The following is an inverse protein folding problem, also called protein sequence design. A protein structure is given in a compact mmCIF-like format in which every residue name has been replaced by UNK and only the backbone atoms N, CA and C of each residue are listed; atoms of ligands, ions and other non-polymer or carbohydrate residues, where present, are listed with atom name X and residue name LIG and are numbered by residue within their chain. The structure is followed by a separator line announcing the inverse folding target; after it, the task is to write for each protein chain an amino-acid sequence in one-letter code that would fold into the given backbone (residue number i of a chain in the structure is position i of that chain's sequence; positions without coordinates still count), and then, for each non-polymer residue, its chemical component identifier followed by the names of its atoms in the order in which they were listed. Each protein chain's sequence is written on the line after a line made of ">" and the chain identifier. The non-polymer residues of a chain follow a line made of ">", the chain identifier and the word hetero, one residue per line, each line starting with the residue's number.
data_IF_263869453973
#
_entry.id   IF_263869453973
#
_cell.length_a   1.000
_cell.length_b   1.000
_cell.length_c   1.000
_cell.angle_alpha   90.00
_cell.angle_beta   90.00
_cell.angle_gamma   90.00
#
_symmetry.space_group_name_H-M   'P 1'
#
loop_
_entity.id
_entity.type
_entity.pdbx_description
1 polymer ?
#
# COMPACT_ATOMS: atom_id res chain seq x y z
N UNK A 1 28.05 9.99 -52.99
CA UNK A 1 28.01 11.49 -52.72
C UNK A 1 27.74 10.86 -50.68
N UNK A 2 28.77 11.25 -49.59
CA UNK A 2 28.80 10.47 -48.78
C UNK A 2 28.40 11.92 -48.04
N UNK A 3 27.48 12.68 -47.44
CA UNK A 3 26.78 13.23 -46.61
C UNK A 3 27.48 13.21 -45.27
N UNK A 4 28.34 14.38 -44.76
CA UNK A 4 28.97 14.38 -43.70
C UNK A 4 27.99 14.57 -42.36
N UNK A 5 27.46 13.45 -41.78
CA UNK A 5 26.66 13.64 -41.32
C UNK A 5 27.72 14.61 -39.95
N UNK A 6 27.47 15.78 -39.86
CA UNK A 6 27.96 17.11 -38.64
C UNK A 6 26.86 16.57 -37.22
N UNK A 7 28.08 15.89 -36.36
CA UNK A 7 27.65 15.49 -34.75
C UNK A 7 27.16 16.77 -34.62
N UNK A 8 25.84 17.24 -35.03
CA UNK A 8 25.51 18.69 -34.11
C UNK A 8 25.27 17.83 -32.90
N UNK A 9 26.10 18.56 -31.99
CA UNK A 9 25.82 18.34 -30.39
C UNK A 9 24.47 19.38 -30.01
N UNK A 10 23.55 18.56 -29.51
CA UNK A 10 21.84 19.11 -29.44
C UNK A 10 22.62 19.47 -27.40
N UNK A 11 22.20 20.63 -27.80
CA UNK A 11 22.30 21.34 -25.99
C UNK A 11 21.62 20.55 -24.89
N UNK A 12 21.62 20.18 -24.30
CA UNK A 12 21.11 19.39 -23.12
C UNK A 12 19.82 19.88 -23.08
N UNK A 13 19.23 21.14 -23.09
CA UNK A 13 17.53 21.61 -22.87
C UNK A 13 17.35 21.01 -24.24
N UNK A 14 17.90 21.24 -25.38
CA UNK A 14 17.14 20.99 -26.72
C UNK A 14 16.76 19.25 -26.44
N UNK A 15 18.02 18.22 -25.97
CA UNK A 15 17.47 16.83 -26.19
C UNK A 15 16.41 16.46 -25.09
N UNK A 16 16.42 17.15 -23.98
CA UNK A 16 14.88 17.08 -23.01
C UNK A 16 14.49 17.27 -23.81
N UNK A 17 14.19 18.37 -24.25
CA UNK A 17 12.69 18.69 -25.07
C UNK A 17 12.08 18.07 -26.02
N UNK A 18 13.24 17.72 -26.86
CA UNK A 18 12.65 16.75 -27.98
C UNK A 18 12.50 15.42 -27.25
N UNK A 19 13.10 14.62 -26.18
CA UNK A 19 13.13 13.15 -25.59
C UNK A 19 11.10 13.83 -25.44
N UNK A 20 10.85 14.80 -24.56
CA UNK A 20 9.62 15.33 -24.00
C UNK A 20 8.84 15.30 -24.93
N UNK A 21 8.99 15.69 -26.04
CA UNK A 21 8.03 15.80 -27.09
C UNK A 21 7.52 14.30 -28.18
N UNK A 22 8.55 13.59 -28.10
CA UNK A 22 8.56 12.56 -28.75
C UNK A 22 7.89 11.24 -28.19
N UNK A 23 7.98 11.49 -26.39
CA UNK A 23 7.21 10.21 -25.20
C UNK A 23 6.49 10.70 -25.37
N UNK A 24 5.84 12.39 -25.07
CA UNK A 24 4.37 13.18 -24.94
C UNK A 24 3.84 12.46 -26.19
N UNK A 25 4.03 12.58 -27.62
CA UNK A 25 3.35 11.92 -28.85
C UNK A 25 3.19 10.52 -28.48
N UNK A 26 4.45 9.47 -28.23
CA UNK A 26 3.90 8.08 -27.99
C UNK A 26 3.01 8.02 -27.11
N UNK A 27 3.09 8.61 -25.85
CA UNK A 27 2.14 8.57 -24.61
C UNK A 27 0.96 8.74 -25.26
N UNK A 28 0.02 9.83 -26.03
CA UNK A 28 -0.89 10.39 -26.57
C UNK A 28 -1.57 9.14 -27.43
N UNK A 29 -0.29 8.88 -28.48
CA UNK A 29 -0.97 7.98 -29.72
C UNK A 29 -1.21 6.66 -28.76
N UNK A 30 -0.81 5.96 -27.52
CA UNK A 30 -0.89 4.74 -27.14
C UNK A 30 -2.21 5.14 -26.38
N UNK A 31 -2.41 6.19 -25.27
CA UNK A 31 -3.62 6.63 -24.65
C UNK A 31 -5.15 6.56 -25.65
N UNK A 32 -4.90 7.12 -26.62
CA UNK A 32 -5.71 7.37 -27.89
C UNK A 32 -6.35 5.56 -28.31
N UNK A 33 -5.16 4.70 -28.66
CA UNK A 33 -5.25 3.51 -28.67
C UNK A 33 -5.93 2.64 -27.55
N UNK A 34 -5.89 3.26 -26.47
CA UNK A 34 -6.16 2.59 -25.11
C UNK A 34 -7.75 2.95 -24.94
N UNK A 35 -8.30 4.51 -25.27
CA UNK A 35 -9.21 4.89 -25.33
C UNK A 35 -10.44 4.34 -26.12
N UNK A 36 -10.00 3.76 -27.34
CA UNK A 36 -11.30 3.20 -28.34
C UNK A 36 -11.12 1.73 -27.92
N UNK A 37 -10.13 0.92 -27.52
CA UNK A 37 -10.01 -0.38 -26.50
C UNK A 37 -11.11 -0.04 -25.30
N UNK A 38 -10.94 1.20 -24.75
CA UNK A 38 -11.73 0.86 -23.56
C UNK A 38 -13.33 1.04 -23.37
N UNK A 39 -13.99 1.32 -24.74
CA UNK A 39 -15.39 1.70 -25.38
C UNK A 39 -16.17 0.33 -24.66
N UNK A 40 -17.13 0.44 -24.20
CA UNK A 40 -17.95 -0.28 -23.07
C UNK A 40 -18.95 -0.97 -24.32
N UNK A 41 -18.63 -2.77 -24.51
CA UNK A 41 -19.41 -3.42 -25.08
C UNK A 41 -20.82 -4.10 -24.75
N UNK A 42 -20.90 -4.23 -23.17
CA UNK A 42 -21.97 -4.62 -22.83
C UNK A 42 -21.41 -4.99 -21.44
N UNK A 43 -22.53 -5.09 -20.48
CA UNK A 43 -22.68 -5.64 -18.94
C UNK A 43 -23.23 -7.24 -19.18
N UNK A 44 -22.21 -7.54 -17.97
CA UNK A 44 -22.73 -8.95 -18.05
C UNK A 44 -22.82 -9.01 -16.12
N UNK A 45 -23.92 -9.87 -16.00
CA UNK A 45 -24.14 -10.03 -14.29
C UNK A 45 -24.34 -11.58 -14.34
N UNK A 46 -23.96 -11.73 -13.17
CA UNK A 46 -23.59 -13.32 -12.72
C UNK A 46 -24.85 -13.89 -11.84
N UNK A 47 -25.69 -14.30 -11.92
CA UNK A 47 -26.73 -14.59 -10.92
C UNK A 47 -26.74 -15.05 -9.76
N UNK A 48 -25.82 -15.99 -9.88
CA UNK A 48 -25.33 -16.52 -8.72
C UNK A 48 -24.24 -16.07 -8.23
N UNK A 49 -23.76 -15.54 -8.18
CA UNK A 49 -22.52 -14.92 -7.31
C UNK A 49 -22.64 -13.07 -7.06
N UNK A 50 -23.29 -12.62 -8.49
CA UNK A 50 -23.70 -11.33 -8.07
C UNK A 50 -23.02 -10.68 -8.82
N UNK A 51 -21.93 -11.56 -9.13
CA UNK A 51 -20.38 -10.41 -10.02
C UNK A 51 -21.01 -9.61 -11.16
N UNK A 52 -20.72 -8.40 -11.64
CA UNK A 52 -20.84 -7.54 -12.34
C UNK A 52 -19.56 -7.16 -12.83
N UNK A 53 -19.79 -7.52 -14.61
CA UNK A 53 -18.55 -7.21 -14.97
C UNK A 53 -18.45 -6.00 -16.26
N UNK A 54 -17.73 -5.37 -16.55
CA UNK A 54 -18.36 -4.43 -17.80
C UNK A 54 -17.16 -5.20 -18.62
N UNK A 55 -17.91 -5.27 -20.18
CA UNK A 55 -17.40 -6.61 -21.34
C UNK A 55 -17.00 -5.11 -22.04
N UNK A 56 -15.32 -5.24 -22.53
CA UNK A 56 -15.35 -4.85 -23.68
C UNK A 56 -14.02 -5.26 -24.38
N UNK A 57 -14.04 -4.23 -25.53
CA UNK A 57 -12.83 -5.20 -26.58
C UNK A 57 -12.14 -6.11 -26.13
N UNK A 58 -11.33 -5.45 -25.30
CA UNK A 58 -9.76 -5.65 -24.85
C UNK A 58 -9.56 -6.36 -23.85
N UNK A 59 -10.84 -5.80 -22.91
CA UNK A 59 -10.61 -5.74 -20.87
C UNK A 59 -12.10 -6.31 -20.61
N UNK A 60 -11.65 -7.15 -19.46
CA UNK A 60 -12.75 -6.99 -18.43
C UNK A 60 -13.10 -5.80 -17.40
N UNK A 61 -13.54 -5.35 -17.01
CA UNK A 61 -13.76 -4.47 -15.79
C UNK A 61 -14.45 -5.11 -15.07
N UNK A 62 -14.46 -5.22 -13.30
CA UNK A 62 -14.86 -6.06 -12.69
C UNK A 62 -15.86 -4.56 -11.87
N UNK A 63 -16.58 -4.69 -11.83
CA UNK A 63 -17.44 -3.46 -10.29
C UNK A 63 -17.39 -4.44 -8.92
N UNK A 64 -16.82 -3.80 -7.99
CA UNK A 64 -16.66 -4.08 -6.79
C UNK A 64 -17.23 -3.35 -6.00
N UNK A 65 -17.79 -3.86 -4.68
CA UNK A 65 -18.56 -2.74 -4.06
C UNK A 65 -17.26 -1.63 -3.00
N UNK A 66 -17.76 -0.43 -2.46
CA UNK A 66 -16.72 0.75 -2.24
C UNK A 66 -16.85 0.39 -0.70
N UNK A 67 -15.90 0.43 -0.02
CA UNK A 67 -15.95 0.80 1.57
C UNK A 67 -16.50 2.11 2.09
N UNK A 68 -17.03 2.38 3.28
CA UNK A 68 -18.09 3.82 3.01
C UNK A 68 -17.00 5.00 2.90
N UNK A 69 -15.27 4.73 3.54
CA UNK A 69 -14.47 5.17 3.24
C UNK A 69 -14.14 5.99 1.70
N UNK A 70 -13.77 5.06 1.14
CA UNK A 70 -13.42 5.34 -0.50
C UNK A 70 -14.79 5.47 -0.75
N UNK A 71 -16.68 5.34 -0.61
CA UNK A 71 -17.42 6.13 -1.06
C UNK A 71 -17.54 7.66 -0.76
N UNK A 72 -17.05 8.25 0.48
CA UNK A 72 -16.78 9.06 1.37
C UNK A 72 -16.17 10.20 0.51
N UNK A 73 -15.11 9.78 -0.15
CA UNK A 73 -14.39 10.89 -1.33
C UNK A 73 -14.92 10.83 -2.69
N UNK A 74 -15.50 9.75 -3.39
CA UNK A 74 -16.14 9.92 -4.61
C UNK A 74 -17.35 10.07 -4.36
N UNK A 75 -18.44 10.70 -3.74
CA UNK A 75 -19.37 11.20 -3.45
C UNK A 75 -20.02 12.23 -2.45
N UNK A 76 -20.50 12.92 -2.94
CA UNK A 76 -20.76 13.96 -1.75
C UNK A 76 -21.53 14.10 -0.42
N UNK A 77 -22.02 12.86 -0.80
CA UNK A 77 -23.26 11.97 0.51
C UNK A 77 -22.75 11.56 1.24
N UNK A 78 -22.99 11.03 2.50
CA UNK A 78 -21.83 10.18 3.77
C UNK A 78 -23.22 8.57 2.71
N UNK A 79 -21.85 8.26 2.96
CA UNK A 79 -22.36 6.42 2.81
C UNK A 79 -23.62 6.24 3.69
N UNK A 80 -24.15 5.16 3.16
CA UNK A 80 -25.11 4.30 3.91
C UNK A 80 -24.82 3.37 4.92
N UNK A 81 -23.57 2.81 4.63
CA UNK A 81 -23.00 2.18 5.93
C UNK A 81 -21.78 3.04 6.38
N UNK A 82 -21.74 4.28 6.72
CA UNK A 82 -21.14 4.85 7.92
C UNK A 82 -21.60 4.39 9.10
N UNK A 83 -20.44 4.04 10.06
CA UNK A 83 -21.02 3.40 11.20
C UNK A 83 -21.31 4.50 12.10
N UNK A 84 -21.35 5.68 12.46
CA UNK A 84 -21.35 6.80 13.14
C UNK A 84 -22.59 7.21 12.72
N UNK A 85 -23.59 8.06 13.89
CA UNK A 85 -24.29 8.53 13.64
C UNK A 85 -24.36 9.92 12.48
N UNK A 86 -25.40 10.00 11.96
CA UNK A 86 -24.74 11.13 10.36
C UNK A 86 -24.34 12.38 11.36
N UNK A 87 -22.79 12.93 11.36
CA UNK A 87 -22.62 14.03 11.72
C UNK A 87 -22.08 14.76 10.62
N UNK A 88 -22.31 15.75 11.04
CA UNK A 88 -22.41 17.30 10.03
C UNK A 88 -21.20 17.73 9.99
N UNK A 89 -20.54 17.23 10.86
CA UNK A 89 -18.74 17.51 11.41
C UNK A 89 -18.02 16.65 10.76
N UNK A 90 -18.12 15.61 10.31
CA UNK A 90 -17.56 14.20 9.25
C UNK A 90 -17.38 14.91 8.25
N UNK A 91 -18.95 15.17 7.54
CA UNK A 91 -19.22 15.70 6.20
C UNK A 91 -18.27 17.09 5.83
N UNK A 92 -18.33 17.96 6.91
CA UNK A 92 -17.61 19.04 6.96
C UNK A 92 -15.49 19.13 7.05
N UNK A 93 -15.53 18.18 7.71
CA UNK A 93 -14.02 17.16 7.51
C UNK A 93 -13.57 16.80 5.75
N UNK A 94 -14.86 16.07 5.63
CA UNK A 94 -14.74 15.57 3.61
C UNK A 94 -14.29 16.59 3.04
N UNK A 95 -15.88 17.77 3.10
CA UNK A 95 -15.52 18.44 2.26
C UNK A 95 -14.27 19.44 2.36
N UNK A 96 -13.62 19.69 3.38
CA UNK A 96 -12.12 20.34 3.28
C UNK A 96 -11.13 19.51 2.58
N UNK A 97 -11.11 18.17 2.96
CA UNK A 97 -10.17 17.47 2.57
C UNK A 97 -10.18 17.29 0.46
N UNK A 98 -11.84 17.52 0.23
CA UNK A 98 -11.68 17.39 -1.21
C UNK A 98 -11.31 19.27 -1.79
N UNK A 99 -11.81 20.43 -0.88
CA UNK A 99 -10.83 21.65 -1.10
C UNK A 99 -9.63 21.58 -1.29
N UNK A 100 -8.94 20.81 -0.22
CA UNK A 100 -7.43 21.15 0.12
C UNK A 100 -6.84 19.80 -1.31
N UNK A 101 -7.61 18.85 -1.86
CA UNK A 101 -6.74 18.32 -2.66
C UNK A 101 -7.20 18.69 -3.95
N UNK A 102 -7.67 19.68 -4.42
CA UNK A 102 -8.11 21.00 -5.35
C UNK A 102 -6.80 21.60 -5.68
N UNK A 103 -6.11 21.80 -4.68
CA UNK A 103 -4.75 23.09 -4.37
C UNK A 103 -3.34 22.26 -4.41
N UNK A 104 -3.87 20.94 -4.26
CA UNK A 104 -2.38 20.14 -4.18
C UNK A 104 -2.00 19.47 -5.82
N UNK A 105 -0.76 20.19 -6.01
CA UNK A 105 -0.26 20.19 -7.71
C UNK A 105 0.14 18.28 -8.01
N UNK A 106 0.50 18.02 -8.46
CA UNK A 106 0.95 16.67 -9.25
C UNK A 106 2.42 17.03 -8.51
N UNK A 107 3.36 18.20 -8.86
CA UNK A 107 4.34 17.72 -8.15
C UNK A 107 4.99 18.02 -6.60
N UNK A 108 3.94 18.69 -5.85
CA UNK A 108 3.73 18.38 -4.55
C UNK A 108 3.91 17.30 -4.32
N UNK A 109 2.98 16.56 -5.22
CA UNK A 109 2.48 14.77 -4.32
C UNK A 109 3.67 14.31 -4.53
N UNK A 110 4.08 14.54 -5.73
CA UNK A 110 5.69 13.50 -6.64
C UNK A 110 6.64 13.39 -5.30
N UNK A 111 7.05 15.11 -5.05
CA UNK A 111 8.04 15.26 -3.96
C UNK A 111 7.77 15.22 -2.46
N UNK A 112 6.79 14.69 -2.45
CA UNK A 112 5.73 14.14 -0.73
C UNK A 112 6.73 12.79 -1.03
N UNK A 113 6.00 11.66 -1.63
CA UNK A 113 5.99 10.80 -2.03
C UNK A 113 7.23 10.24 -2.20
N UNK A 114 8.15 10.81 -2.62
CA UNK A 114 10.07 10.21 -2.80
C UNK A 114 10.70 10.58 -1.42
N UNK A 115 10.31 12.37 -0.87
CA UNK A 115 10.98 12.37 0.44
C UNK A 115 10.74 10.57 1.24
N UNK A 116 9.00 10.47 1.06
CA UNK A 116 9.16 9.19 2.13
C UNK A 116 9.63 7.94 1.86
N UNK A 117 9.82 8.18 0.26
CA UNK A 117 11.15 7.16 -0.15
C UNK A 117 12.07 6.46 0.05
N UNK A 118 12.85 8.25 0.17
CA UNK A 118 14.33 8.64 0.68
C UNK A 118 14.14 8.54 2.61
N UNK A 119 13.13 8.06 3.47
CA UNK A 119 12.89 8.19 4.76
C UNK A 119 13.39 9.80 5.17
N UNK A 120 12.54 10.34 4.95
CA UNK A 120 13.09 11.99 5.29
C UNK A 120 11.98 12.08 6.44
N UNK A 121 11.97 12.74 7.23
CA UNK A 121 10.94 13.64 8.10
C UNK A 121 9.74 14.06 7.50
N UNK A 122 8.62 13.44 8.02
CA UNK A 122 7.66 13.74 7.54
C UNK A 122 6.70 15.63 7.99
N UNK A 123 7.30 15.20 8.57
CA UNK A 123 7.29 16.94 9.63
C UNK A 123 7.72 17.91 8.62
N UNK A 124 8.82 17.38 7.94
CA UNK A 124 9.37 18.83 7.41
C UNK A 124 8.95 18.70 5.98
N UNK A 125 8.37 17.25 5.28
CA UNK A 125 7.78 17.30 3.69
C UNK A 125 6.55 17.81 4.28
N UNK A 126 5.84 17.95 5.04
CA UNK A 126 4.34 18.42 5.47
C UNK A 126 4.54 19.94 5.38
N UNK A 127 5.86 20.20 6.12
CA UNK A 127 5.59 22.10 5.98
C UNK A 127 6.00 22.65 4.66
N UNK A 128 6.87 22.02 4.38
CA UNK A 128 7.51 22.36 2.51
C UNK A 128 5.77 22.27 1.92
N UNK A 129 5.33 21.30 1.34
CA UNK A 129 3.85 21.60 0.81
C UNK A 129 2.82 23.07 1.57
N UNK A 130 2.36 22.86 2.74
CA UNK A 130 1.74 23.66 3.89
C UNK A 130 2.76 24.79 3.19
N UNK A 131 3.95 25.04 3.78
CA UNK A 131 4.13 26.71 3.36
C UNK A 131 3.93 27.17 1.54
N UNK A 132 4.02 26.06 0.58
CA UNK A 132 3.43 26.88 -0.76
C UNK A 132 1.75 26.53 -0.73
N UNK A 133 1.16 25.93 0.08
CA UNK A 133 -0.51 26.15 0.31
C UNK A 133 -0.48 27.80 1.18
N UNK A 134 0.21 28.20 1.58
CA UNK A 134 0.41 29.46 2.36
C UNK A 134 0.37 30.65 1.49
N UNK A 135 0.28 30.50 0.38
CA UNK A 135 0.98 31.23 -0.64
C UNK A 135 0.14 32.46 -0.97
N UNK A 136 -0.45 33.71 -1.55
CA UNK A 136 -1.21 34.55 -1.61
C UNK A 136 -2.53 33.94 -2.43
N UNK A 137 -1.98 33.27 -3.36
CA UNK A 137 -2.80 33.03 -4.76
C UNK A 137 -4.14 31.67 -3.24
N UNK A 138 -4.11 31.06 -2.77
CA UNK A 138 -4.58 30.24 -2.24
C UNK A 138 -5.41 31.18 -0.89
N UNK A 139 -5.54 31.75 -0.31
CA UNK A 139 -5.47 32.26 1.64
C UNK A 139 -6.89 32.58 1.42
N UNK A 140 -7.86 32.41 0.10
CA UNK A 140 -9.09 32.91 0.59
C UNK A 140 -9.84 31.11 0.41
N UNK A 141 -9.35 29.90 -0.23
CA UNK A 141 -9.34 28.40 -0.08
C UNK A 141 -9.49 28.13 1.46
N UNK A 142 -7.63 28.63 1.66
CA UNK A 142 -7.60 28.35 2.93
C UNK A 142 -8.12 28.87 4.15
N UNK A 143 -8.17 30.06 3.96
CA UNK A 143 -9.77 30.67 5.08
C UNK A 143 -10.54 30.16 5.87
N UNK A 144 -11.27 29.96 4.31
CA UNK A 144 -12.58 28.80 4.72
C UNK A 144 -12.57 27.55 4.64
N UNK A 145 -10.84 26.52 4.42
CA UNK A 145 -10.78 25.40 4.95
C UNK A 145 -10.62 25.84 6.54
N UNK A 146 -9.99 26.25 7.24
CA UNK A 146 -9.66 26.62 8.57
C UNK A 146 -11.34 26.94 9.54
N UNK A 147 -11.92 28.20 9.13
CA UNK A 147 -13.19 28.15 9.28
C UNK A 147 -14.18 26.93 9.70
N UNK A 148 -14.46 26.02 8.60
CA UNK A 148 -15.20 24.94 8.56
C UNK A 148 -14.19 24.16 9.14
N UNK A 149 -13.10 23.66 9.11
CA UNK A 149 -12.78 23.12 10.41
C UNK A 149 -12.24 23.17 11.75
N UNK A 150 -12.93 24.40 12.48
CA UNK A 150 -13.24 25.05 13.84
C UNK A 150 -14.16 24.17 13.94
N UNK A 151 -15.48 23.61 13.37
CA UNK A 151 -16.22 22.72 14.13
C UNK A 151 -16.38 21.18 14.22
N UNK A 152 -15.02 21.28 13.30
CA UNK A 152 -15.17 19.09 13.14
C UNK A 152 -14.08 19.23 13.73
N UNK A 153 -13.18 19.78 14.23
CA UNK A 153 -11.83 19.34 15.27
C UNK A 153 -12.01 17.81 15.86
N UNK A 154 -13.13 17.51 16.61
CA UNK A 154 -13.30 16.36 16.97
C UNK A 154 -13.51 14.91 16.35
N UNK A 155 -13.79 15.46 15.31
CA UNK A 155 -14.09 14.38 14.54
C UNK A 155 -13.03 13.52 13.55
N UNK A 156 -11.72 14.32 13.84
CA UNK A 156 -10.59 13.98 12.63
C UNK A 156 -9.77 12.81 13.69
N UNK A 157 -9.93 12.71 14.84
CA UNK A 157 -9.74 12.01 15.72
C UNK A 157 -10.27 10.37 15.32
N UNK A 158 -11.51 10.44 15.03
CA UNK A 158 -12.70 9.57 14.73
C UNK A 158 -12.04 9.26 13.16
N UNK A 159 -11.77 9.40 12.50
CA UNK A 159 -11.18 9.76 10.68
C UNK A 159 -10.26 9.08 11.08
N UNK A 160 -8.74 9.59 11.67
CA UNK A 160 -7.85 8.49 11.70
C UNK A 160 -7.99 7.61 12.47
N UNK A 161 -8.68 7.47 13.45
CA UNK A 161 -9.01 5.74 14.18
C UNK A 161 -9.95 4.74 13.09
N UNK A 162 -10.14 5.23 12.09
CA UNK A 162 -11.35 4.55 11.45
C UNK A 162 -10.18 4.12 9.85
N UNK A 163 -9.39 4.82 9.78
CA UNK A 163 -8.14 4.38 9.12
C UNK A 163 -7.21 3.30 9.28
N UNK A 164 -6.72 2.85 11.20
CA UNK A 164 -6.05 1.85 10.90
C UNK A 164 -6.91 0.65 10.40
N UNK A 165 -5.43 -0.65 10.62
CA UNK A 165 -5.88 -1.42 10.07
C UNK A 165 -5.37 -3.00 11.06
N UNK A 166 -6.08 -2.70 12.34
CA UNK A 166 -5.90 -3.74 13.27
C UNK A 166 -6.00 -5.01 13.06
N UNK A 167 -5.34 -5.93 12.70
CA UNK A 167 -5.71 -7.32 12.55
C UNK A 167 -6.35 -7.48 13.76
N UNK A 168 -7.68 -8.01 13.72
CA UNK A 168 -8.38 -9.02 14.12
C UNK A 168 -7.87 -9.94 14.62
N UNK A 169 -7.43 -10.20 15.83
CA UNK A 169 -7.14 -11.20 16.94
C UNK A 169 -7.56 -12.36 16.88
N UNK A 170 -7.20 -12.98 15.81
CA UNK A 170 -7.89 -14.30 15.81
C UNK A 170 -7.32 -15.17 16.43
N UNK A 171 -6.57 -15.53 17.64
CA UNK A 171 -6.04 -16.83 18.59
C UNK A 171 -7.66 -17.43 18.22
N UNK A 172 -7.42 -19.09 17.91
CA UNK A 172 -7.86 -20.01 17.99
C UNK A 172 -8.94 -20.15 17.23
N UNK A 173 -9.40 -20.91 16.42
CA UNK A 173 -10.40 -21.95 15.76
C UNK A 173 -9.33 -23.19 15.25
N UNK A 174 -9.43 -24.12 16.12
CA UNK A 174 -8.20 -25.53 15.84
C UNK A 174 -8.31 -25.65 14.04
N UNK A 175 -7.39 -26.40 13.81
CA UNK A 175 -7.14 -26.33 12.53
C UNK A 175 -7.84 -27.91 11.60
N UNK A 176 -9.18 -27.84 12.82
CA UNK A 176 -9.58 -29.35 12.57
C UNK A 176 -11.00 -28.96 11.72
N UNK A 177 -11.56 -27.62 11.57
CA UNK A 177 -12.71 -27.16 11.02
C UNK A 177 -12.97 -26.42 9.26
N UNK A 178 -11.48 -26.59 9.03
CA UNK A 178 -11.46 -26.25 8.11
C UNK A 178 -11.91 -27.03 6.70
N UNK A 179 -13.17 -26.64 6.17
CA UNK A 179 -13.86 -27.04 4.99
C UNK A 179 -12.78 -26.60 3.52
N UNK A 180 -11.92 -27.71 3.60
CA UNK A 180 -11.36 -27.29 2.17
C UNK A 180 -11.98 -27.17 0.99
N UNK A 181 -13.26 -28.18 0.92
CA UNK A 181 -13.78 -27.90 -0.72
C UNK A 181 -14.29 -26.76 -1.43
N UNK A 182 -14.77 -25.95 -0.36
CA UNK A 182 -15.39 -24.57 -1.16
C UNK A 182 -14.41 -23.28 -0.88
N UNK A 183 -13.77 -22.96 0.28
CA UNK A 183 -13.11 -21.63 0.55
C UNK A 183 -11.87 -22.20 -0.05
N UNK A 184 -10.83 -23.16 -0.65
CA UNK A 184 -9.84 -23.29 -1.04
C UNK A 184 -9.46 -22.92 -2.79
N UNK A 185 -10.47 -22.60 -3.67
CA UNK A 185 -10.67 -22.15 -4.48
C UNK A 185 -11.28 -20.63 -4.84
N UNK A 186 -11.66 -20.20 -3.49
CA UNK A 186 -12.11 -18.83 -3.53
C UNK A 186 -11.01 -17.24 -3.89
N UNK A 187 -10.84 -16.82 -5.25
CA UNK A 187 -10.21 -16.37 -5.65
C UNK A 187 -8.58 -16.87 -6.02
N UNK A 188 -8.61 -17.80 -5.70
CA UNK A 188 -7.37 -18.78 -5.87
C UNK A 188 -6.89 -18.82 -7.72
N UNK A 189 -7.48 -18.54 -8.47
CA UNK A 189 -6.75 -18.40 -10.16
C UNK A 189 -5.82 -17.55 -10.60
N UNK A 190 -5.37 -17.39 -11.59
CA UNK A 190 -4.58 -16.17 -11.38
C UNK A 190 -5.54 -14.73 -11.73
N UNK A 191 -6.20 -14.77 -12.27
CA UNK A 191 -7.20 -13.60 -12.33
C UNK A 191 -7.83 -13.58 -11.34
N UNK A 192 -8.07 -14.07 -10.49
CA UNK A 192 -8.69 -13.99 -9.09
C UNK A 192 -7.82 -13.24 -8.22
N UNK A 193 -6.68 -13.55 -8.24
CA UNK A 193 -5.49 -13.05 -7.41
C UNK A 193 -5.13 -11.93 -8.22
N UNK A 194 -4.41 -11.79 -9.44
CA UNK A 194 -4.62 -10.09 -10.16
C UNK A 194 -5.80 -9.22 -9.73
N UNK A 195 -7.06 -9.83 -9.61
CA UNK A 195 -8.44 -9.01 -9.62
C UNK A 195 -7.80 -8.73 -7.77
N UNK A 196 -7.82 -9.60 -6.97
CA UNK A 196 -7.74 -9.12 -5.22
C UNK A 196 -6.43 -8.09 -5.19
N UNK A 197 -5.48 -8.42 -6.02
CA UNK A 197 -4.35 -7.62 -5.60
C UNK A 197 -4.71 -6.33 -6.31
N UNK A 198 -5.01 -5.80 -7.48
CA UNK A 198 -5.73 -4.65 -8.10
C UNK A 198 -6.32 -3.86 -7.17
N UNK A 199 -7.96 -4.82 -6.47
CA UNK A 199 -8.79 -4.11 -5.28
C UNK A 199 -7.77 -3.67 -4.27
N UNK A 200 -7.05 -4.54 -3.48
CA UNK A 200 -6.16 -4.00 -2.59
C UNK A 200 -5.00 -2.49 -2.85
N UNK A 201 -4.17 -2.62 -4.19
CA UNK A 201 -3.70 -1.30 -4.59
C UNK A 201 -4.67 -0.17 -4.54
N UNK A 202 -5.62 -0.49 -5.31
CA UNK A 202 -7.38 1.02 -4.95
C UNK A 202 -6.97 1.34 -3.81
N UNK A 203 -7.68 0.22 -2.85
CA UNK A 203 -7.79 0.63 -1.45
C UNK A 203 -6.35 1.11 -0.51
N UNK A 204 -5.54 0.92 -0.67
CA UNK A 204 -4.00 1.22 0.03
C UNK A 204 -3.90 2.42 -0.77
N UNK A 205 -4.09 2.98 -2.02
CA UNK A 205 -3.89 3.95 -2.51
C UNK A 205 -5.14 5.14 -2.16
N UNK A 206 -6.01 4.62 -2.22
CA UNK A 206 -7.01 5.52 -1.92
C UNK A 206 -6.76 6.08 -0.05
N UNK A 207 -6.19 5.14 0.74
CA UNK A 207 -5.90 5.12 2.22
C UNK A 207 -4.98 6.29 2.78
N UNK A 208 -3.67 5.92 1.84
CA UNK A 208 -2.73 6.95 1.47
C UNK A 208 -3.13 8.10 1.02
N UNK A 209 -4.14 8.66 0.26
CA UNK A 209 -4.51 9.58 -0.18
C UNK A 209 -5.04 10.61 1.02
N UNK A 210 -6.15 9.52 1.64
CA UNK A 210 -6.83 10.32 2.75
C UNK A 210 -6.13 11.03 3.89
N UNK A 211 -4.92 10.18 4.38
CA UNK A 211 -3.99 9.95 5.16
C UNK A 211 -3.43 11.16 4.81
N UNK A 212 -2.27 11.38 3.66
CA UNK A 212 -1.98 12.11 3.80
C UNK A 212 -2.56 13.24 3.34
N UNK A 213 -3.55 13.58 2.93
CA UNK A 213 -4.32 14.79 2.67
C UNK A 213 -5.01 15.54 4.28
N UNK A 214 -5.80 14.42 4.95
CA UNK A 214 -6.15 14.54 6.67
C UNK A 214 -4.16 15.11 7.13
N UNK A 215 -3.33 14.85 7.31
CA UNK A 215 -1.82 15.07 7.74
C UNK A 215 -1.41 16.52 7.16
N UNK A 216 -1.56 16.85 5.98
CA UNK A 216 -1.71 18.10 5.30
C UNK A 216 -2.53 19.08 5.63
N UNK A 217 -3.99 18.73 5.88
CA UNK A 217 -4.74 19.67 6.37
C UNK A 217 -5.08 19.94 8.23
N UNK A 218 -3.98 18.77 9.11
CA UNK A 218 -3.85 19.42 9.84
C UNK A 218 -2.41 20.25 10.11
N UNK A 219 -2.13 19.96 9.32
CA UNK A 219 -0.70 20.56 9.42
C UNK A 219 -1.09 22.52 9.23
N UNK A 220 -1.47 22.27 7.81
CA UNK A 220 -2.01 23.75 7.52
C UNK A 220 -2.68 24.21 8.64
N UNK A 221 -3.97 23.35 9.08
CA UNK A 221 -5.25 24.67 10.47
C UNK A 221 -3.63 24.76 11.51
N UNK A 222 -2.19 24.03 11.98
CA UNK A 222 -1.60 24.20 12.60
C UNK A 222 -0.62 25.25 12.21
N UNK A 223 -0.24 25.58 11.12
CA UNK A 223 0.58 26.81 10.64
C UNK A 223 -0.53 28.02 10.65
N UNK A 224 -1.87 27.99 10.15
CA UNK A 224 -2.47 29.00 9.94
C UNK A 224 -3.13 29.58 11.56
N UNK A 225 -3.32 28.44 12.37
CA UNK A 225 -3.67 28.67 13.51
C UNK A 225 -2.35 29.51 14.80
N UNK A 226 -1.32 29.53 13.93
CA UNK A 226 0.23 29.67 15.22
C UNK A 226 0.07 31.68 14.77
N UNK A 227 -1.03 32.08 13.62
CA UNK A 227 -0.94 33.22 13.34
C UNK A 227 -2.80 33.76 13.86
N UNK A 228 -3.74 33.13 14.35
CA UNK A 228 -4.73 33.38 14.60
C UNK A 228 -4.84 32.65 16.17
N UNK A 229 -4.62 33.97 17.42
CA UNK A 229 -4.87 33.54 18.81
C UNK A 229 -6.49 32.68 19.20
N UNK A 230 -7.38 32.55 18.64
CA UNK A 230 -8.14 32.07 18.61
C UNK A 230 -8.89 30.68 18.48
N UNK A 231 -7.36 29.77 18.26
CA UNK A 231 -7.31 28.31 17.91
C UNK A 231 -6.72 27.28 19.37
N UNK A 232 -6.28 28.23 20.19
CA UNK A 232 -5.26 27.37 21.09
C UNK A 232 -5.43 25.96 21.62
N UNK A 233 -6.90 25.99 21.74
CA UNK A 233 -7.38 24.48 22.29
C UNK A 233 -7.90 23.69 21.04
N UNK A 234 -7.96 24.09 20.25
CA UNK A 234 -7.58 23.25 19.35
C UNK A 234 -6.35 22.53 18.39
N UNK A 235 -5.98 23.90 18.58
CA UNK A 235 -3.97 22.90 18.29
C UNK A 235 -3.67 21.94 19.17
N UNK A 236 -4.05 22.20 20.61
CA UNK A 236 -3.45 21.22 21.27
C UNK A 236 -3.85 19.84 20.49
N UNK A 237 -5.54 19.56 20.69
CA UNK A 237 -6.10 18.79 20.45
C UNK A 237 -5.75 18.01 18.72
N UNK A 238 -4.99 18.99 17.82
CA UNK A 238 -4.46 18.75 16.41
C UNK A 238 -2.89 17.57 17.04
N UNK A 239 -2.29 18.51 17.98
CA UNK A 239 -0.97 18.31 17.57
C UNK A 239 -1.07 16.80 18.76
N UNK A 240 -2.16 16.47 19.43
CA UNK A 240 -2.29 14.99 19.56
C UNK A 240 -2.49 14.11 18.65
N UNK A 241 -3.58 14.34 17.42
CA UNK A 241 -3.51 12.96 16.46
C UNK A 241 -2.47 13.51 15.53
N UNK A 242 -1.51 14.51 15.27
CA UNK A 242 -1.04 14.47 13.94
C UNK A 242 0.61 13.40 14.48
N UNK A 243 0.77 12.97 15.61
CA UNK A 243 1.86 11.55 15.40
C UNK A 243 1.05 10.38 14.78
N UNK A 244 -0.18 10.38 15.14
CA UNK A 244 -0.61 9.42 14.97
C UNK A 244 -0.74 9.02 13.26
N UNK A 245 -1.27 10.20 12.63
CA UNK A 245 -1.75 10.51 11.49
C UNK A 245 -0.60 9.80 10.64
N UNK A 246 0.49 10.63 11.13
CA UNK A 246 2.35 10.01 10.58
C UNK A 246 2.30 8.92 10.36
N UNK A 247 2.02 8.39 11.59
CA UNK A 247 2.65 6.91 11.31
C UNK A 247 1.85 6.19 10.79
N UNK A 248 0.18 6.06 10.04
CA UNK A 248 -0.65 6.03 9.57
C UNK A 248 -0.45 6.42 7.81
N UNK A 249 0.55 7.55 7.53
CA UNK A 249 0.70 7.95 6.39
C UNK A 249 1.88 7.15 5.95
N UNK A 250 2.91 6.52 6.75
CA UNK A 250 4.01 5.43 6.34
C UNK A 250 3.67 4.29 6.02
N UNK A 251 2.59 3.89 7.29
CA UNK A 251 2.65 2.72 7.00
C UNK A 251 1.87 1.92 5.74
N UNK A 252 0.79 3.20 5.73
CA UNK A 252 -0.23 3.24 4.20
C UNK A 252 1.23 3.28 2.68
N UNK A 253 1.92 4.24 3.08
CA UNK A 253 3.07 4.21 2.06
C UNK A 253 3.91 2.70 1.95
N UNK A 254 4.37 2.27 2.66
CA UNK A 254 4.91 0.95 2.93
C UNK A 254 4.43 -0.10 2.11
N UNK A 255 3.03 -0.07 2.68
CA UNK A 255 1.76 -0.91 1.88
C UNK A 255 1.59 -0.58 0.73
N UNK A 256 1.03 0.89 -0.08
CA UNK A 256 0.98 0.96 -1.09
C UNK A 256 2.46 0.31 -1.92
N UNK A 257 3.73 0.74 -1.57
CA UNK A 257 5.24 0.69 -2.36
C UNK A 257 4.63 -1.06 -2.31
N UNK A 258 4.05 -1.64 -1.29
CA UNK A 258 4.28 -3.19 -1.45
C UNK A 258 3.37 -3.62 -2.85
N UNK A 259 2.14 -3.37 -2.97
CA UNK A 259 1.05 -3.54 -4.12
C UNK A 259 1.83 -3.47 -5.19
N UNK A 260 2.61 -1.89 -5.60
CA UNK A 260 3.22 -1.04 -6.87
C UNK A 260 5.02 -2.32 -7.21
N UNK A 261 5.42 -2.83 -6.32
CA UNK A 261 6.62 -3.43 -6.55
C UNK A 261 6.73 -4.55 -7.00
N UNK A 262 7.28 -4.74 -8.29
CA UNK A 262 7.19 -6.21 -9.05
C UNK A 262 7.96 -7.27 -8.24
N UNK A 263 7.51 -8.52 -8.51
CA UNK A 263 7.94 -9.57 -7.70
C UNK A 263 8.55 -10.07 -8.99
N UNK A 264 10.10 -10.87 -8.70
CA UNK A 264 10.47 -11.61 -9.48
C UNK A 264 10.07 -13.10 -9.14
N UNK A 265 9.28 -13.51 -9.72
CA UNK A 265 9.29 -15.06 -9.56
C UNK A 265 10.24 -15.83 -9.86
N UNK A 266 10.71 -16.79 -8.68
CA UNK A 266 12.08 -17.74 -9.05
C UNK A 266 11.26 -18.05 -10.26
N UNK A 267 10.75 -18.38 -11.42
CA UNK A 267 11.13 -18.91 -12.23
C UNK A 267 12.30 -20.00 -12.05
N UNK A 268 12.70 -21.32 -12.38
CA UNK A 268 13.90 -21.72 -12.69
C UNK A 268 14.33 -21.13 -14.11
N UNK A 269 15.46 -20.55 -14.15
CA UNK A 269 15.96 -20.22 -15.46
C UNK A 269 15.40 -20.87 -17.02
N UNK A 270 15.52 -22.49 -16.47
CA UNK A 270 14.67 -23.13 -17.36
C UNK A 270 13.18 -22.08 -18.64
N UNK A 271 12.37 -22.01 -16.91
CA UNK A 271 10.90 -21.54 -17.06
C UNK A 271 10.77 -19.96 -18.13
N UNK A 272 11.25 -19.22 -17.83
CA UNK A 272 12.00 -18.08 -18.43
C UNK A 272 12.40 -18.27 -19.73
N UNK A 273 13.15 -19.24 -19.83
CA UNK A 273 13.92 -19.78 -21.37
C UNK A 273 12.80 -20.41 -22.22
N UNK A 274 11.55 -21.11 -21.86
CA UNK A 274 11.24 -21.82 -22.41
C UNK A 274 9.95 -20.81 -22.72
N UNK A 275 9.46 -19.95 -21.85
CA UNK A 275 8.62 -18.97 -22.63
C UNK A 275 9.33 -18.11 -23.54
N UNK A 276 10.30 -17.54 -23.03
CA UNK A 276 11.15 -16.71 -24.35
C UNK A 276 11.49 -17.17 -25.69
N UNK A 277 11.47 -18.84 -25.64
CA UNK A 277 11.53 -19.60 -27.00
C UNK A 277 10.19 -20.22 -27.61
N UNK A 278 9.10 -20.15 -26.26
CA UNK A 278 7.69 -20.47 -27.44
C UNK A 278 7.29 -18.75 -27.66
N UNK A 279 7.38 -17.85 -27.52
CA UNK A 279 7.04 -17.08 -27.90
C UNK A 279 8.03 -16.34 -29.66
N UNK A 280 8.89 -17.62 -30.21
CA UNK A 280 9.65 -17.55 -31.31
C UNK A 280 8.55 -18.45 -32.37
N UNK A 281 8.01 -19.49 -32.09
CA UNK A 281 7.34 -20.18 -32.85
C UNK A 281 5.86 -20.74 -33.27
N UNK A 282 4.75 -19.53 -32.88
CA UNK A 282 3.82 -19.23 -33.21
C UNK A 282 3.28 -18.06 -34.15
N UNK A 283 3.15 -18.43 -35.77
CA UNK A 283 2.96 -17.76 -36.75
C UNK A 283 1.62 -16.82 -36.55
N UNK A 284 0.62 -17.10 -34.81
CA UNK A 284 -0.53 -16.71 -35.43
C UNK A 284 -0.14 -15.36 -34.22
N UNK A 285 -0.45 -14.16 -35.06
CA UNK A 285 -0.57 -13.15 -34.16
C UNK A 285 -0.95 -12.50 -32.71
N UNK A 286 -2.38 -13.59 -32.74
CA UNK A 286 -3.19 -13.33 -31.63
C UNK A 286 -3.56 -13.69 -30.52
N UNK A 287 -2.73 -14.73 -30.66
CA UNK A 287 -2.36 -15.44 -29.11
C UNK A 287 -1.72 -15.24 -28.10
N UNK A 288 -1.21 -14.13 -28.51
CA UNK A 288 -0.02 -13.43 -27.80
C UNK A 288 -0.55 -12.27 -26.39
N UNK A 289 -1.71 -12.07 -26.92
CA UNK A 289 -2.14 -10.86 -25.86
C UNK A 289 -2.75 -11.62 -24.49
N UNK A 290 -3.12 -12.92 -24.49
CA UNK A 290 -3.60 -13.51 -23.39
C UNK A 290 -2.68 -14.60 -22.09
N UNK A 291 -1.35 -14.05 -22.93
CA UNK A 291 0.00 -14.34 -21.64
C UNK A 291 0.33 -12.81 -20.70
N UNK A 292 -0.22 -12.52 -19.51
CA UNK A 292 -0.22 -11.50 -18.42
C UNK A 292 1.36 -10.94 -18.78
N UNK A 293 2.06 -10.62 -20.03
CA UNK A 293 3.92 -10.22 -19.55
C UNK A 293 3.76 -9.46 -18.47
N UNK A 294 3.20 -9.08 -17.48
CA UNK A 294 3.50 -8.10 -16.57
C UNK A 294 4.24 -9.16 -16.00
N UNK A 295 5.36 -8.84 -15.06
CA UNK A 295 5.56 -9.50 -13.66
C UNK A 295 4.85 -9.25 -12.74
N UNK A 296 4.48 -10.12 -11.53
CA UNK A 296 3.09 -10.23 -10.92
C UNK A 296 3.78 -9.53 -9.40
N UNK A 297 3.08 -8.42 -9.01
CA UNK A 297 3.30 -8.03 -8.06
C UNK A 297 3.58 -8.41 -7.07
N UNK A 298 3.97 -7.93 -5.81
CA UNK A 298 4.49 -8.88 -4.71
C UNK A 298 3.17 -9.28 -3.99
N UNK A 299 2.36 -8.69 -3.88
CA UNK A 299 0.96 -8.86 -3.47
C UNK A 299 0.22 -10.21 -4.08
N UNK A 300 0.53 -10.43 -5.38
CA UNK A 300 0.02 -11.56 -5.98
C UNK A 300 0.82 -12.71 -5.59
N UNK A 301 2.10 -12.47 -5.99
CA UNK A 301 3.07 -13.75 -5.37
C UNK A 301 2.58 -14.04 -3.91
N UNK A 302 2.31 -12.97 -2.76
CA UNK A 302 2.19 -13.88 -1.42
C UNK A 302 0.34 -14.33 -1.89
N UNK A 303 -0.44 -13.72 -2.27
CA UNK A 303 -1.64 -14.27 -2.65
C UNK A 303 -1.89 -15.76 -3.42
N UNK A 304 -0.92 -16.03 -4.34
CA UNK A 304 -0.85 -17.42 -4.92
C UNK A 304 -0.04 -18.24 -4.17
N UNK A 305 0.68 -17.57 -3.04
CA UNK A 305 1.34 -18.68 -2.14
C UNK A 305 0.38 -18.41 -0.89
N UNK A 306 1.13 -18.85 0.36
CA UNK A 306 0.90 -18.88 1.60
C UNK A 306 -0.53 -17.69 2.04
N UNK A 307 -0.17 -16.67 1.82
CA UNK A 307 -1.23 -15.47 1.66
C UNK A 307 -2.33 -15.27 1.67
N UNK A 308 -2.62 -16.40 0.67
CA UNK A 308 -4.23 -16.46 0.11
C UNK A 308 -4.55 -17.42 0.96
N UNK A 309 -4.17 -18.56 1.55
CA UNK A 309 -4.81 -19.52 2.10
C UNK A 309 -4.84 -19.25 4.02
N UNK A 310 -4.03 -18.75 3.99
CA UNK A 310 -4.30 -17.81 5.61
C UNK A 310 -5.64 -17.21 5.47
N UNK A 311 -6.11 -16.39 4.39
CA UNK A 311 -6.75 -14.84 4.59
C UNK A 311 -8.22 -15.99 4.30
N UNK A 312 -8.35 -17.38 3.12
CA UNK A 312 -9.13 -18.18 3.00
C UNK A 312 -9.67 -18.63 4.45
N UNK A 313 -8.54 -18.89 5.08
CA UNK A 313 -8.97 -19.26 6.18
C UNK A 313 -9.34 -18.17 7.69
N UNK A 314 -8.77 -17.25 7.83
CA UNK A 314 -9.32 -16.38 8.28
C UNK A 314 -10.82 -15.73 8.13
N UNK A 315 -11.32 -16.26 6.84
CA UNK A 315 -12.93 -16.04 6.43
C UNK A 315 -13.69 -17.22 6.73
N UNK A 316 -13.32 -18.50 6.47
CA UNK A 316 -14.46 -19.36 7.02
C UNK A 316 -14.40 -19.72 8.54
N UNK A 317 -13.53 -18.93 8.89
CA UNK A 317 -14.12 -18.84 10.35
C UNK A 317 -15.43 -17.67 10.75
N UNK A 318 -15.21 -16.64 10.09
CA UNK A 318 -16.12 -15.54 10.40
C UNK A 318 -17.34 -15.91 9.72
N UNK A 319 -17.34 -16.91 7.95
CA UNK A 319 -18.83 -16.92 7.33
C UNK A 319 -18.97 -18.17 7.24
N UNK A 320 -20.30 -18.85 6.45
CA UNK A 320 -20.29 -19.64 5.81
C UNK A 320 -20.73 -18.89 4.38
N UNK A 321 -20.02 -19.37 3.51
CA UNK A 321 -19.90 -19.53 2.18
C UNK A 321 -21.25 -19.72 1.42
N UNK A 322 -21.89 -18.52 1.42
CA UNK A 322 -23.22 -18.50 0.37
C UNK A 322 -22.43 -17.79 -0.87
N UNK A 323 -23.05 -18.51 -2.58
CA UNK A 323 -22.73 -17.77 -3.77
C UNK A 323 -23.19 -16.69 -4.09
N UNK A 324 -24.20 -16.14 -3.53
CA UNK A 324 -25.00 -15.12 -3.50
C UNK A 324 -24.27 -13.37 -2.75
N UNK A 325 -23.63 -14.03 -1.61
CA UNK A 325 -22.76 -13.19 -0.78
C UNK A 325 -21.14 -12.96 -1.10
N UNK A 326 -21.15 -13.96 -1.98
CA UNK A 326 -19.33 -13.73 -2.55
C UNK A 326 -19.03 -12.03 -2.76
N UNK A 327 -19.50 -11.53 -3.29
CA UNK A 327 -19.30 -10.38 -3.99
C UNK A 327 -19.52 -9.23 -2.96
N UNK A 328 -21.07 -9.56 -2.61
CA UNK A 328 -21.52 -8.00 -1.69
C UNK A 328 -20.80 -8.28 -0.64
N UNK A 329 -20.28 -9.08 0.44
CA UNK A 329 -19.60 -9.30 2.03
C UNK A 329 -18.60 -9.78 1.31
N UNK A 330 -18.03 -11.26 0.74
CA UNK A 330 -16.82 -11.68 1.37
C UNK A 330 -16.03 -10.95 0.59
N UNK A 331 -16.11 -10.62 -0.56
CA UNK A 331 -15.12 -9.78 -1.72
C UNK A 331 -14.37 -8.36 -0.22
N UNK A 332 -15.14 -7.49 -0.05
CA UNK A 332 -14.35 -6.74 0.67
C UNK A 332 -13.64 -6.69 2.07
N UNK A 333 -14.50 -8.20 2.67
CA UNK A 333 -13.65 -8.74 3.71
C UNK A 333 -12.18 -9.46 3.22
N UNK A 334 -12.15 -9.67 2.01
CA UNK A 334 -11.25 -10.91 1.72
C UNK A 334 -10.02 -9.57 1.25
N UNK A 335 -10.56 -8.24 0.65
CA UNK A 335 -9.67 -7.53 0.62
C UNK A 335 -8.93 -6.82 2.01
N UNK A 336 -9.68 -6.27 2.85
CA UNK A 336 -9.97 -5.99 4.18
C UNK A 336 -8.68 -6.88 5.04
N UNK A 337 -8.54 -7.95 4.60
CA UNK A 337 -8.05 -9.13 5.44
C UNK A 337 -6.61 -9.51 4.95
N UNK A 338 -6.53 -9.36 3.63
CA UNK A 338 -5.70 -9.06 3.09
C UNK A 338 -4.56 -7.67 3.51
N UNK A 339 -5.29 -6.88 3.63
CA UNK A 339 -4.71 -5.66 4.10
C UNK A 339 -4.05 -6.01 5.48
N UNK A 340 -4.76 -6.40 6.44
CA UNK A 340 -4.34 -6.60 7.65
C UNK A 340 -3.26 -7.49 7.17
N UNK A 341 -3.01 -8.18 6.99
CA UNK A 341 -1.69 -9.59 6.73
C UNK A 341 -0.80 -8.72 6.34
N UNK A 342 -0.96 -7.27 5.47
CA UNK A 342 0.07 -6.90 4.87
C UNK A 342 0.50 -5.86 5.39
N UNK A 343 -0.06 -5.24 6.49
CA UNK A 343 -0.21 -4.34 7.69
C UNK A 343 0.96 -4.02 8.47
N UNK A 344 1.89 -3.30 8.27
CA UNK A 344 3.45 -3.14 9.14
C UNK A 344 3.44 -2.36 10.41
N UNK A 345 2.18 -2.32 10.58
CA UNK A 345 2.08 -2.19 12.24
C UNK A 345 1.49 -3.06 13.43
N UNK A 346 1.17 -4.43 12.38
CA UNK A 346 0.62 -5.33 13.16
C UNK A 346 2.02 -6.45 13.63
N UNK A 347 1.47 -7.05 14.63
CA UNK A 347 2.10 -8.10 15.29
C UNK A 347 2.86 -9.32 14.44
N UNK A 348 1.77 -9.27 13.66
CA UNK A 348 2.33 -10.83 12.34
C UNK A 348 3.21 -10.34 11.49
N UNK A 349 4.36 -11.35 11.34
CA UNK A 349 5.76 -10.93 10.67
C UNK A 349 4.90 -11.93 9.03
N UNK A 350 3.91 -11.90 8.80
CA UNK A 350 3.37 -13.45 7.79
C UNK A 350 4.06 -12.70 6.47
N UNK A 351 3.48 -11.57 6.10
CA UNK A 351 3.96 -10.87 4.49
C UNK A 351 5.97 -10.68 4.38
N UNK A 352 6.26 -10.12 5.29
CA UNK A 352 7.68 -10.13 5.29
C UNK A 352 8.48 -12.19 5.92
N UNK A 353 8.49 -12.92 5.84
CA UNK A 353 8.31 -14.24 6.34
C UNK A 353 8.16 -14.70 4.87
N UNK A 354 6.52 -14.59 3.93
CA UNK A 354 6.38 -14.83 3.02
C UNK A 354 7.73 -14.77 2.02
N UNK A 355 7.80 -13.26 2.22
CA UNK A 355 8.90 -12.76 0.62
C UNK A 355 10.28 -13.41 0.77
N UNK A 356 10.55 -13.87 1.88
CA UNK A 356 12.05 -14.69 2.79
C UNK A 356 11.68 -16.25 1.42
N UNK A 357 10.63 -16.56 1.65
CA UNK A 357 10.21 -18.23 1.38
C UNK A 357 10.39 -18.00 -0.33
N UNK A 358 9.83 -16.93 -0.70
CA UNK A 358 9.74 -16.66 -2.25
C UNK A 358 10.57 -16.10 -2.96
N UNK A 359 11.85 -16.40 -2.41
CA UNK A 359 13.11 -15.50 -2.43
C UNK A 359 13.10 -14.02 -2.86
N UNK A 360 12.54 -13.41 -2.79
CA UNK A 360 12.21 -12.28 -2.80
C UNK A 360 13.41 -11.09 -1.78
N UNK A 361 14.80 -11.36 -1.55
CA UNK A 361 15.19 -10.78 -1.39
C UNK A 361 16.17 -9.10 -1.12
N UNK A 362 15.75 -8.95 -2.17
CA UNK A 362 16.08 -7.53 -2.44
C UNK A 362 14.84 -6.73 -1.77
N UNK A 363 13.67 -7.02 -2.33
CA UNK A 363 12.14 -6.58 -1.90
C UNK A 363 11.98 -6.26 -0.35
N UNK A 364 12.84 -7.72 -0.04
CA UNK A 364 12.80 -8.01 1.62
C UNK A 364 13.90 -6.90 2.18
N UNK A 365 14.90 -6.14 1.63
CA UNK A 365 15.76 -5.73 2.25
C UNK A 365 15.41 -4.01 2.12
N UNK A 366 14.50 -3.97 0.54
CA UNK A 366 14.09 -2.66 0.68
C UNK A 366 12.92 -1.86 1.87
N UNK A 367 12.07 -3.59 1.55
CA UNK A 367 10.50 -3.25 2.71
C UNK A 367 11.27 -3.19 4.25
N UNK A 368 12.36 -3.66 5.03
CA UNK A 368 12.64 -3.69 5.83
C UNK A 368 13.74 -2.32 6.15
N UNK A 369 13.90 -1.37 5.22
CA UNK A 369 14.38 -0.20 5.16
C UNK A 369 13.67 1.14 5.15
N UNK A 370 12.67 0.91 4.32
CA UNK A 370 11.20 1.33 4.54
C UNK A 370 10.62 1.47 6.08
N UNK A 371 10.50 -0.06 6.52
CA UNK A 371 10.10 0.91 8.37
C UNK A 371 10.96 0.80 9.05
N UNK A 372 12.40 1.07 8.81
CA UNK A 372 13.13 1.66 9.78
C UNK A 372 13.46 1.74 11.03
N UNK A 373 13.69 2.82 12.12
CA UNK A 373 13.14 2.65 13.08
C UNK A 373 11.94 3.54 13.93
N UNK A 374 11.14 3.34 12.64
CA UNK A 374 9.95 4.01 13.56
C UNK A 374 8.98 3.06 13.45
N UNK A 375 9.03 1.74 13.02
CA UNK A 375 8.24 0.83 13.41
C UNK A 375 8.69 -0.03 14.13
N UNK A 376 8.70 -0.21 15.80
CA UNK A 376 8.94 -0.94 16.86
C UNK A 376 8.39 -1.99 17.02
N UNK A 377 7.10 -2.34 16.18
CA UNK A 377 6.76 -3.67 16.23
C UNK A 377 7.57 -5.02 15.50
N UNK A 378 7.96 -5.98 15.99
CA UNK A 378 8.60 -7.00 15.80
C UNK A 378 10.02 -6.77 14.93
N UNK A 379 10.28 -5.89 15.41
CA UNK A 379 12.48 -5.30 14.89
C UNK A 379 12.74 -6.63 15.17
N UNK A 380 13.13 -7.48 16.42
CA UNK A 380 13.67 -8.84 16.83
C UNK A 380 13.62 -9.46 15.03
N UNK A 381 12.31 -9.87 14.47
CA UNK A 381 12.25 -10.96 13.69
C UNK A 381 12.00 -10.15 12.35
N UNK A 382 12.25 -8.50 12.49
CA UNK A 382 12.22 -8.17 10.52
C UNK A 382 13.86 -8.35 10.72
N UNK A 383 14.56 -7.74 11.92
CA UNK A 383 15.89 -8.11 11.63
C UNK A 383 16.62 -9.32 11.42
N UNK A 384 16.15 -10.05 11.75
CA UNK A 384 16.37 -11.68 12.12
C UNK A 384 16.10 -12.16 10.18
N UNK A 385 15.14 -11.92 9.78
CA UNK A 385 14.66 -11.88 8.34
C UNK A 385 15.35 -11.26 7.40
N UNK A 386 15.65 -9.88 7.79
CA UNK A 386 17.04 -9.32 6.78
C UNK A 386 18.19 -9.71 6.94
N UNK A 387 18.54 -10.36 7.89
CA UNK A 387 20.03 -10.62 8.13
C UNK A 387 20.03 -12.43 7.28
N UNK A 388 18.90 -12.59 7.61
CA UNK A 388 18.97 -14.13 6.35
C UNK A 388 18.73 -13.92 4.84
N UNK A 389 18.28 -13.09 4.68
CA UNK A 389 18.49 -12.18 3.56
C UNK A 389 19.51 -11.71 2.64
N UNK A 390 20.14 -10.81 3.92
CA UNK A 390 21.54 -10.66 3.45
C UNK A 390 22.68 -12.02 3.09
N UNK A 391 22.27 -12.80 3.87
CA UNK A 391 23.09 -14.10 3.31
C UNK A 391 22.83 -14.34 2.17
N UNK A 392 21.64 -14.50 1.98
CA UNK A 392 21.21 -14.76 0.75
C UNK A 392 21.43 -13.66 -0.75
N UNK A 393 22.33 -12.88 -0.46
CA UNK A 393 22.61 -11.97 -1.40
C UNK A 393 24.26 -11.85 -1.10
N UNK A 394 24.85 -12.67 -0.61
CA UNK A 394 26.29 -12.77 -0.56
C UNK A 394 26.77 -11.44 0.56
N UNK A 395 26.18 -10.85 1.34
CA UNK A 395 26.57 -9.87 2.05
C UNK A 395 26.72 -10.14 3.40
N UNK A 396 27.89 -11.31 3.56
CA UNK A 396 27.74 -11.83 4.66
C UNK A 396 28.14 -11.05 6.12
N UNK A 397 29.42 -9.72 5.73
CA UNK A 397 29.58 -8.85 6.54
C UNK A 397 28.54 -7.89 7.69
N UNK A 398 27.54 -7.47 6.53
CA UNK A 398 26.39 -6.70 7.45
C UNK A 398 25.20 -8.11 8.38
N UNK A 399 25.44 -9.06 7.44
CA UNK A 399 24.22 -10.06 7.93
C UNK A 399 24.79 -10.41 9.35
N UNK A 400 26.27 -10.61 9.63
CA UNK A 400 26.92 -11.30 10.50
C UNK A 400 26.54 -10.09 11.99
N UNK A 401 27.07 -8.10 11.48
CA UNK A 401 26.79 -7.42 12.23
C UNK A 401 25.25 -7.50 12.63
N UNK A 402 24.00 -7.71 12.16
CA UNK A 402 22.91 -7.86 12.56
C UNK A 402 22.28 -9.11 13.56
N UNK A 403 23.22 -10.18 13.01
CA UNK A 403 22.79 -10.78 14.15
C UNK A 403 23.56 -11.08 15.40
N UNK A 404 24.63 -10.24 15.38
CA UNK A 404 25.83 -10.28 16.72
C UNK A 404 24.38 -8.68 17.32
N UNK A 405 24.10 -7.58 16.41
CA UNK A 405 22.92 -6.90 17.18
C UNK A 405 21.66 -7.41 18.14
N UNK A 406 21.55 -8.52 16.73
CA UNK A 406 19.96 -9.34 17.81
C UNK A 406 20.88 -10.19 19.50
N UNK A 407 21.89 -10.69 18.91
CA UNK A 407 22.10 -11.65 20.15
C UNK A 407 23.13 -10.77 21.33
N UNK A 408 23.31 -9.28 21.37
CA UNK A 408 23.27 -8.38 22.60
C UNK A 408 22.36 -7.61 22.70
N UNK A 409 21.31 -8.44 22.42
CA UNK A 409 19.71 -7.12 22.81
C UNK A 409 19.82 -6.06 22.66
N UNK A 410 20.31 -5.94 21.94
CA UNK A 410 20.52 -3.74 21.36
C UNK A 410 19.55 -4.01 20.76
N UNK A 411 18.27 -2.85 21.60
CA UNK A 411 16.94 -2.02 21.38
C UNK A 411 17.38 -0.85 21.18
N UNK A 412 17.12 -0.35 20.42
CA UNK A 412 17.66 1.08 19.64
C UNK A 412 16.90 2.20 20.94
N UNK A 413 15.70 1.84 21.45
CA UNK A 413 14.64 3.07 22.23
C UNK A 413 14.40 2.32 23.22
N UNK A 414 15.45 1.88 24.39
CA UNK A 414 15.97 1.60 25.73
C UNK A 414 15.02 2.88 26.91
N UNK A 415 14.37 3.98 26.24
CA UNK A 415 14.21 5.31 26.91
C UNK A 415 12.35 5.95 26.59
N UNK A 416 11.92 4.73 26.13
CA UNK A 416 10.88 5.89 26.23
C UNK A 416 9.67 3.84 26.30
N UNK A 417 8.95 3.79 27.57
CA UNK A 417 7.91 3.15 27.42
C UNK A 417 8.24 1.95 28.33
N UNK A 418 8.72 1.54 29.43
CA UNK A 418 8.51 0.92 30.79
C UNK A 418 6.96 0.27 30.94
N UNK A 419 6.48 0.01 30.21
CA UNK A 419 4.81 -0.30 30.38
C UNK A 419 4.41 -1.12 29.30
N UNK A 420 4.68 -1.35 28.44
CA UNK A 420 3.44 -2.74 27.79
C UNK A 420 4.20 -4.13 28.14
N UNK A 421 3.73 -5.04 29.12
CA UNK A 421 4.38 -6.58 28.84
C UNK A 421 4.35 -7.45 27.84
N UNK A 422 5.10 -7.34 26.71
CA UNK A 422 5.05 -8.22 25.66
C UNK A 422 6.46 -9.46 25.66
N UNK A 423 5.95 -10.02 27.18
CA UNK A 423 6.40 -11.44 27.35
C UNK A 423 5.85 -12.56 26.77
N UNK A 424 6.25 -12.77 25.57
CA UNK A 424 6.34 -14.16 24.60
C UNK A 424 6.66 -13.84 23.44
N UNK A 425 8.26 -14.08 23.55
CA UNK A 425 8.53 -13.78 21.72
C UNK A 425 9.46 -15.20 21.65
N UNK A 426 8.48 -15.71 20.30
CA UNK A 426 8.70 -17.47 19.94
C UNK A 426 10.58 -17.77 20.37
N UNK A 427 10.96 -17.08 20.59
CA UNK A 427 12.88 -17.41 20.66
C UNK A 427 12.84 -18.31 22.21
N UNK A 428 12.20 -19.13 22.64
CA UNK A 428 12.91 -20.27 23.30
C UNK A 428 13.17 -21.46 22.41
N UNK A 429 14.24 -21.32 21.23
CA UNK A 429 15.44 -22.15 20.98
C UNK A 429 16.35 -22.42 22.33
N UNK A 430 16.40 -23.29 22.68
CA UNK A 430 16.73 -24.24 23.85
C UNK A 430 18.11 -23.66 24.12
N UNK A 431 18.90 -23.43 25.32
CA UNK A 431 19.78 -22.77 26.02
C UNK A 431 20.58 -24.22 26.16
N UNK A 432 20.42 -25.16 25.07
CA UNK A 432 21.02 -26.77 24.84
C UNK A 432 21.87 -27.10 23.24
N UNK A 433 21.65 -25.61 22.80
CA UNK A 433 22.06 -26.34 20.96
C UNK A 433 23.45 -25.31 20.64
N UNK A 434 24.46 -25.20 22.03
CA UNK A 434 25.90 -24.74 21.38
C UNK A 434 26.29 -25.89 21.95
N UNK A 435 27.02 -26.93 21.84
CA UNK A 435 28.40 -27.45 21.98
C UNK A 435 29.25 -26.27 21.89
N UNK A 436 29.87 -26.35 22.91
CA UNK A 436 31.90 -25.33 22.81
C UNK A 436 31.69 -24.64 21.66
N UNK A 437 31.98 -23.46 21.87
CA UNK A 437 33.03 -22.08 21.20
C UNK A 437 33.99 -22.54 22.03
N UNK A 438 34.97 -23.62 21.16
CA UNK A 438 36.43 -23.94 21.24
C UNK A 438 36.96 -24.73 19.75
N UNK A 439 37.78 -23.70 18.88
CA UNK A 439 38.43 -24.10 18.36
C UNK A 439 38.01 -23.91 16.48
N UNK A 440 38.92 -22.61 16.07
CA UNK A 440 39.40 -22.06 14.78
C UNK A 440 38.32 -21.68 13.77
#
# INVERSE_FOLDING_TARGET
>A
MHTSAVEVELGDQEYVSLAMKCWDKFYNTCTEYHDVGLQPLGLFVDPSTGMTALIRRDHVSLLRPCDWQESCILSEELSPWYPGESNEGVLALLSCLRMLNALLTSDMLVKFAQGLYHTEDIQSLSEEVVDQLLSVEHRTVVNRIIDTVRSAVPFMKELADSMDLPLANLSARSAEDFRLDSWGLLFGSATGCDFVATCLHQMMKFRFTFCQNLLLLQSLVVAAGRMKSDLAHHLDFINKVIPETKRLVRAYYVALWSTETEGNPVSSVLEGGISRMSLSSRSDGFGIISQNTQQPSLIRLFLRDGGGELVRRQLSAKYELNDSQIWETILPSYISTTGQLVWPLTDDCTFPKSLLDLGQHLQLQEYARLLGDWCCNNWETRTFLLATSLLACNEHHKACMLFQKLAHGWWPHRTLYSATGCEDGWWRFGTNAFPDATLL
#
